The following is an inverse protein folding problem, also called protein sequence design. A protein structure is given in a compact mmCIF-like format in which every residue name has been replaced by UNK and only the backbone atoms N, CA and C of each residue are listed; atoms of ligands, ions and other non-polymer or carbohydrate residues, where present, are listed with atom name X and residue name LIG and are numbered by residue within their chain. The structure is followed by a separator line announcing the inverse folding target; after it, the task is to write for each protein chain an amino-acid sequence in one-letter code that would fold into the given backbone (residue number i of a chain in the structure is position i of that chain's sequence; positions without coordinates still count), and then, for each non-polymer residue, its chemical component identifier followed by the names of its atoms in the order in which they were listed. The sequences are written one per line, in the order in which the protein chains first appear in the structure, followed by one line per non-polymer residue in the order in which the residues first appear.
data_IF_233080013094
#
_entry.id   IF_233080013094
#
_cell.length_a   1.000
_cell.length_b   1.000
_cell.length_c   1.000
_cell.angle_alpha   90.00
_cell.angle_beta   90.00
_cell.angle_gamma   90.00
#
_symmetry.space_group_name_H-M   'P 1'
#
loop_
_entity.id
_entity.type
_entity.pdbx_description
1 polymer ?
#
# COMPACT_ATOMS: atom_id res chain seq x y z
N UNK A 1 -19.14 -13.44 -2.08
CA UNK A 1 -17.49 -13.65 -2.12
C UNK A 1 -17.39 -12.16 -2.50
N UNK A 2 -17.70 -11.30 -2.98
CA UNK A 2 -17.59 -9.62 -3.02
C UNK A 2 -16.80 -8.83 -1.69
N UNK A 3 -17.51 -9.38 -0.59
CA UNK A 3 -17.11 -8.85 0.62
C UNK A 3 -15.54 -8.91 0.89
N UNK A 4 -15.73 -10.73 0.56
CA UNK A 4 -13.78 -10.67 1.03
C UNK A 4 -12.55 -10.26 -0.06
N UNK A 5 -13.13 -10.29 -1.46
CA UNK A 5 -12.43 -9.30 -2.51
C UNK A 5 -12.82 -7.76 -1.88
N UNK A 6 -13.45 -6.94 -1.45
CA UNK A 6 -13.18 -5.99 -0.66
C UNK A 6 -12.02 -5.83 0.81
N UNK A 7 -12.68 -6.77 1.65
CA UNK A 7 -11.73 -6.75 2.75
C UNK A 7 -9.67 -6.81 2.10
N UNK A 8 -9.95 -7.72 1.32
CA UNK A 8 -8.49 -8.02 0.46
C UNK A 8 -7.72 -6.83 -0.22
N UNK A 9 -8.87 -6.42 -0.56
CA UNK A 9 -8.38 -4.64 -0.83
C UNK A 9 -8.15 -3.88 -0.25
N UNK A 10 -8.66 -3.41 0.76
CA UNK A 10 -8.56 -2.78 1.89
C UNK A 10 -7.31 -3.49 2.57
N UNK A 11 -6.57 -4.17 2.69
CA UNK A 11 -5.40 -5.19 3.34
C UNK A 11 -4.53 -4.72 2.27
N UNK A 12 -4.87 -4.79 1.43
CA UNK A 12 -3.08 -4.13 0.01
C UNK A 12 -2.90 -2.97 0.24
N UNK A 13 -4.21 -2.23 0.54
CA UNK A 13 -4.13 -0.33 0.76
C UNK A 13 -3.24 -0.03 1.84
N UNK A 14 -3.69 -0.67 3.06
CA UNK A 14 -2.79 -0.67 4.53
C UNK A 14 -1.39 -1.04 4.36
N UNK A 15 -1.12 -2.30 3.60
CA UNK A 15 0.33 -2.56 3.56
C UNK A 15 0.92 -1.74 2.50
N UNK A 16 0.32 -1.19 1.76
CA UNK A 16 1.09 -0.24 0.56
C UNK A 16 1.28 0.88 1.80
N UNK A 17 0.54 1.62 2.79
CA UNK A 17 0.93 2.41 3.37
C UNK A 17 1.48 2.48 4.91
N UNK A 18 1.58 1.25 5.36
CA UNK A 18 2.41 0.73 6.24
C UNK A 18 3.86 1.44 6.03
N UNK A 19 4.87 1.76 5.23
CA UNK A 19 6.13 1.84 5.35
C UNK A 19 6.14 3.71 5.89
N UNK A 20 5.46 4.42 5.63
CA UNK A 20 5.54 5.55 6.12
C UNK A 20 5.38 5.69 7.73
N UNK A 21 4.64 4.83 8.01
CA UNK A 21 4.26 4.90 9.56
C UNK A 21 5.14 4.07 10.41
N UNK A 22 5.70 3.03 9.77
CA UNK A 22 7.20 2.04 10.37
C UNK A 22 8.21 2.41 11.12
N UNK A 23 8.78 3.81 10.38
CA UNK A 23 9.81 4.90 10.87
C UNK A 23 9.29 5.74 12.04
N UNK A 24 7.86 5.49 12.44
CA UNK A 24 7.70 6.94 13.25
C UNK A 24 7.31 5.99 14.62
N UNK A 25 7.27 4.54 14.08
CA UNK A 25 6.92 3.59 15.46
C UNK A 25 7.87 2.80 15.70
N UNK A 26 9.84 3.08 15.42
CA UNK A 26 10.77 2.31 15.65
C UNK A 26 10.89 1.27 14.75
N UNK A 27 9.88 1.24 13.79
CA UNK A 27 10.08 0.35 12.91
C UNK A 27 10.86 0.17 11.25
N UNK A 28 11.90 1.47 11.36
CA UNK A 28 12.21 2.00 9.90
C UNK A 28 13.31 1.49 8.70
N UNK A 29 13.54 -0.05 10.28
CA UNK A 29 14.33 -0.91 9.14
C UNK A 29 13.55 -2.04 7.99
N UNK A 30 12.26 -2.29 8.69
CA UNK A 30 11.61 -2.73 7.74
C UNK A 30 10.84 -1.65 6.50
N UNK A 31 10.61 -0.63 6.50
CA UNK A 31 10.18 0.01 5.84
C UNK A 31 11.04 0.10 4.88
N UNK A 32 12.42 -0.38 4.58
CA UNK A 32 13.53 -0.17 3.78
C UNK A 32 13.35 -1.54 2.72
N UNK A 33 12.67 -2.67 2.67
CA UNK A 33 11.84 -3.85 2.52
C UNK A 33 10.75 -3.23 1.08
N UNK A 34 10.11 -1.75 1.58
CA UNK A 34 9.10 -1.59 0.51
C UNK A 34 9.77 -0.76 -0.66
N UNK A 35 11.20 -0.07 -0.34
CA UNK A 35 11.65 0.26 -1.67
C UNK A 35 13.03 -0.56 -2.31
N UNK A 36 13.01 -1.50 -2.35
CA UNK A 36 13.16 -2.11 -3.11
C UNK A 36 13.50 -1.97 -4.52
N UNK A 37 12.75 -0.86 -4.87
CA UNK A 37 12.63 -0.91 -6.45
C UNK A 37 13.19 0.06 -7.08
N UNK A 38 13.12 0.52 -8.66
CA UNK A 38 14.01 1.28 -9.17
C UNK A 38 13.56 2.82 -9.02
N UNK A 39 12.38 2.99 -8.77
CA UNK A 39 11.62 4.20 -8.96
C UNK A 39 10.68 4.77 -7.41
N UNK A 40 10.85 5.57 -6.99
CA UNK A 40 9.74 6.36 -6.27
C UNK A 40 9.24 7.67 -6.87
N UNK A 41 8.30 8.16 -5.80
CA UNK A 41 7.14 9.49 -6.78
C UNK A 41 6.77 10.20 -4.97
N UNK A 42 7.63 11.52 -5.14
CA UNK A 42 7.74 12.22 -3.52
C UNK A 42 5.93 12.55 -4.24
N UNK A 43 5.35 12.03 -3.25
CA UNK A 43 3.65 13.12 -3.35
C UNK A 43 3.66 13.40 -1.76
N UNK A 44 3.07 14.45 -1.44
CA UNK A 44 2.86 15.40 -0.73
C UNK A 44 3.95 14.87 0.69
N UNK A 45 5.17 15.35 0.39
CA UNK A 45 6.36 15.34 1.20
C UNK A 45 7.12 14.16 1.41
N UNK A 46 6.21 12.85 1.24
CA UNK A 46 6.54 11.52 1.25
C UNK A 46 7.29 10.77 0.33
N UNK A 47 8.32 10.33 0.00
CA UNK A 47 8.52 9.18 -0.95
C UNK A 47 7.54 7.79 -1.09
N UNK A 48 7.17 7.66 -2.16
CA UNK A 48 6.48 6.15 -2.50
C UNK A 48 7.13 5.49 -3.41
N UNK A 49 7.32 4.33 -2.79
CA UNK A 49 8.03 3.12 -3.76
C UNK A 49 7.15 2.25 -5.18
N UNK A 50 7.59 2.06 -5.98
CA UNK A 50 6.46 1.35 -6.87
C UNK A 50 5.87 0.26 -6.13
N UNK A 51 6.26 -0.51 -5.61
CA UNK A 51 5.55 -1.48 -4.92
C UNK A 51 4.61 -0.84 -3.98
N UNK A 52 4.62 0.49 -3.39
CA UNK A 52 3.31 0.92 -2.50
C UNK A 52 2.53 1.35 -3.26
N UNK A 53 2.66 2.28 -4.47
CA UNK A 53 1.92 2.68 -5.49
C UNK A 53 1.00 0.92 -5.88
N UNK A 54 1.51 0.43 -6.57
CA UNK A 54 0.88 -0.69 -7.08
C UNK A 54 0.39 -1.52 -5.62
N UNK A 55 0.79 -1.30 -4.44
CA UNK A 55 -0.68 -2.42 -3.15
C UNK A 55 -1.63 -1.35 -3.44
N UNK A 56 -1.39 -0.31 -2.96
CA UNK A 56 -2.85 1.16 -3.35
C UNK A 56 -3.17 1.06 -4.29
N UNK A 57 -3.00 0.76 -5.89
CA UNK A 57 -3.82 0.57 -6.60
C UNK A 57 -4.20 -0.40 -6.90
N UNK A 58 -3.86 -1.52 -6.97
CA UNK A 58 -4.71 -2.85 -7.25
C UNK A 58 -5.35 -2.95 -5.96
N UNK A 59 -4.79 -2.52 -5.27
CA UNK A 59 -5.92 -2.80 -3.55
C UNK A 59 -7.18 -1.56 -4.21
N UNK A 60 -7.18 -0.65 -3.91
CA UNK A 60 -8.53 0.04 -4.42
C UNK A 60 -8.93 -0.54 -5.17
N UNK A 61 -8.75 -0.92 -7.06
CA UNK A 61 -9.60 -1.70 -7.67
C UNK A 61 -10.56 -2.96 -7.24
N UNK A 62 -9.41 -3.60 -6.42
CA UNK A 62 -10.17 -4.89 -5.60
C UNK A 62 -11.15 -4.31 -4.49
N UNK A 63 -11.01 -3.08 -4.02
CA UNK A 63 -11.66 -2.56 -2.98
C UNK A 63 -13.12 -1.97 -3.42
N UNK A 64 -12.90 -1.57 -4.72
CA UNK A 64 -14.42 -1.00 -5.82
C UNK A 64 -15.03 -2.16 -6.54
N UNK A 65 -14.12 -3.37 -6.92
CA UNK A 65 -15.27 -3.95 -7.40
C UNK A 65 -15.57 -4.96 -6.24
N UNK A 66 -15.26 -5.33 -5.16
CA UNK A 66 -15.69 -6.66 -4.29
C UNK A 66 -16.62 -5.91 -3.34
N UNK A 67 -17.02 -4.29 -3.72
CA UNK A 67 -17.93 -3.46 -2.72
C UNK A 67 -18.99 -3.16 -3.83
N UNK A 68 -18.65 -3.21 -5.11
CA UNK A 68 -19.99 -3.50 -6.15
C UNK A 68 -20.66 -4.66 -6.32
N UNK A 69 -20.22 -5.92 -5.94
CA UNK A 69 -20.03 -7.26 -6.27
C UNK A 69 -21.26 -7.94 -5.23
#
# INVERSE_FOLDING_TARGET
MGKALAILGLLLIIVGILPLILPMVGFGEYAAYFFLGMYTLPIAGYDFSELMLILMGVGFLLLVIGALK
#
